data_IF_327428344349
#
_entry.id   IF_327428344349
#
_cell.length_a   1.000
_cell.length_b   1.000
_cell.length_c   1.000
_cell.angle_alpha   90.00
_cell.angle_beta   90.00
_cell.angle_gamma   90.00
#
_symmetry.space_group_name_H-M   'P 1'
#
loop_
_entity.id
_entity.type
_entity.pdbx_description
1 polymer ?
#
# COMPACT_ATOMS: atom_id res chain seq x y z
N UNK A 1 -42.95 63.50 -41.69
CA UNK A 1 -43.61 62.62 -42.05
C UNK A 1 -42.88 60.91 -41.81
N UNK A 2 -41.97 61.35 -41.70
CA UNK A 2 -40.79 60.68 -41.67
C UNK A 2 -40.52 59.82 -40.37
N UNK A 3 -40.81 60.70 -39.15
CA UNK A 3 -40.40 60.41 -37.82
C UNK A 3 -41.87 59.74 -36.65
N UNK A 4 -42.82 59.93 -37.31
CA UNK A 4 -44.06 59.60 -36.74
C UNK A 4 -44.45 57.34 -37.08
N UNK A 5 -44.01 57.45 -38.23
CA UNK A 5 -43.64 55.82 -38.81
C UNK A 5 -42.57 54.99 -37.69
N UNK A 6 -41.52 55.88 -37.26
CA UNK A 6 -40.74 55.03 -36.69
C UNK A 6 -41.33 54.26 -34.97
N UNK A 7 -41.98 55.60 -34.69
CA UNK A 7 -42.45 55.49 -33.37
C UNK A 7 -44.13 54.61 -33.16
N UNK A 8 -44.56 54.51 -34.00
CA UNK A 8 -45.91 53.59 -34.18
C UNK A 8 -45.49 52.10 -34.38
N UNK A 9 -44.34 51.66 -35.35
CA UNK A 9 -43.76 50.36 -35.69
C UNK A 9 -42.89 49.76 -34.19
N UNK A 10 -42.18 50.35 -33.69
CA UNK A 10 -41.67 50.26 -32.01
C UNK A 10 -42.69 50.04 -30.87
N UNK A 11 -43.41 50.87 -31.15
CA UNK A 11 -44.95 50.77 -29.94
C UNK A 11 -45.68 48.69 -30.46
N UNK A 12 -45.85 48.98 -31.96
CA UNK A 12 -46.45 47.79 -32.37
C UNK A 12 -45.80 46.19 -31.93
N UNK A 13 -44.02 46.16 -31.81
CA UNK A 13 -43.53 45.42 -31.69
C UNK A 13 -43.18 44.85 -29.74
N UNK A 14 -43.44 46.13 -29.37
CA UNK A 14 -43.71 45.82 -27.59
C UNK A 14 -44.77 44.97 -26.74
N UNK A 15 -45.56 45.77 -28.11
CA UNK A 15 -47.17 44.73 -27.58
C UNK A 15 -47.61 43.44 -27.55
N UNK A 16 -46.67 42.66 -28.56
CA UNK A 16 -46.82 41.45 -29.62
C UNK A 16 -45.86 40.38 -28.08
N UNK A 17 -45.21 41.11 -27.36
CA UNK A 17 -43.92 39.99 -26.52
C UNK A 17 -45.12 39.66 -25.07
N UNK A 18 -46.34 40.23 -25.01
CA UNK A 18 -46.70 40.08 -23.94
C UNK A 18 -48.11 39.19 -23.89
N UNK A 19 -48.57 38.96 -25.35
CA UNK A 19 -49.96 38.06 -25.25
C UNK A 19 -49.79 36.38 -25.76
N UNK A 20 -48.10 36.12 -25.96
CA UNK A 20 -48.70 34.41 -26.59
C UNK A 20 -48.32 33.93 -25.28
N UNK A 21 -49.27 33.44 -24.02
CA UNK A 21 -49.54 31.93 -23.55
C UNK A 21 -50.82 31.82 -23.62
N UNK A 22 -50.46 30.29 -24.10
CA UNK A 22 -51.55 29.59 -24.24
C UNK A 22 -50.84 28.28 -24.57
N UNK A 23 -51.26 27.03 -22.79
CA UNK A 23 -51.67 25.55 -23.40
C UNK A 23 -50.44 24.90 -23.73
N UNK A 24 -50.08 24.34 -22.69
CA UNK A 24 -48.98 22.62 -22.88
C UNK A 24 -48.88 22.87 -21.52
N UNK A 25 -49.67 21.38 -20.35
CA UNK A 25 -48.95 20.69 -19.45
C UNK A 25 -47.94 20.09 -19.79
N UNK A 26 -46.49 20.56 -20.16
CA UNK A 26 -45.10 19.75 -20.58
C UNK A 26 -44.34 20.15 -18.83
N UNK A 27 -44.86 18.60 -18.44
CA UNK A 27 -44.17 18.11 -17.20
C UNK A 27 -42.59 18.93 -16.83
N UNK A 28 -42.31 19.14 -16.09
CA UNK A 28 -41.07 20.04 -15.50
C UNK A 28 -40.24 19.17 -15.69
N UNK A 29 -39.44 18.25 -16.76
CA UNK A 29 -38.26 17.70 -16.94
C UNK A 29 -37.31 18.09 -15.97
N UNK A 30 -37.36 18.11 -14.55
CA UNK A 30 -36.20 18.15 -14.25
C UNK A 30 -34.86 17.43 -14.84
N UNK A 31 -34.16 18.56 -15.50
CA UNK A 31 -32.81 18.24 -15.82
C UNK A 31 -32.40 16.81 -14.69
N UNK A 32 -32.12 15.94 -14.83
CA UNK A 32 -31.41 15.19 -14.52
C UNK A 32 -30.09 15.58 -14.20
N UNK A 33 -29.48 16.69 -13.33
CA UNK A 33 -27.85 16.64 -12.96
C UNK A 33 -27.41 15.09 -12.69
N UNK A 34 -26.63 14.71 -14.17
CA UNK A 34 -26.26 13.79 -14.14
C UNK A 34 -25.13 13.27 -12.52
N UNK A 35 -25.70 12.66 -11.67
CA UNK A 35 -24.76 11.88 -10.76
C UNK A 35 -23.70 11.10 -11.04
N UNK A 36 -22.68 12.17 -11.41
CA UNK A 36 -21.33 11.66 -11.65
C UNK A 36 -21.48 11.20 -10.27
N UNK A 37 -21.60 10.11 -10.41
CA UNK A 37 -21.17 8.33 -9.17
C UNK A 37 -19.70 8.80 -9.41
N UNK A 38 -19.01 9.24 -8.22
CA UNK A 38 -17.84 9.22 -8.10
C UNK A 38 -17.10 7.99 -8.42
N UNK A 39 -16.58 7.87 -9.31
CA UNK A 39 -15.91 6.89 -9.84
C UNK A 39 -14.08 6.37 -9.45
N UNK A 40 -14.58 5.42 -7.91
CA UNK A 40 -12.78 5.17 -7.36
C UNK A 40 -11.40 5.20 -8.51
N UNK A 41 -10.86 6.39 -8.27
CA UNK A 41 -9.66 6.19 -9.44
C UNK A 41 -8.91 5.42 -9.85
N UNK A 42 -7.70 5.18 -10.35
CA UNK A 42 -6.96 4.44 -10.54
C UNK A 42 -6.47 4.35 -9.01
N UNK A 43 -6.25 2.82 -8.42
CA UNK A 43 -5.80 2.73 -7.03
C UNK A 43 -4.97 1.36 -7.39
N UNK A 44 -4.19 1.27 -6.16
CA UNK A 44 -3.64 0.00 -5.64
C UNK A 44 -4.06 -0.65 -4.34
N UNK A 45 -3.98 -2.52 -4.17
CA UNK A 45 -4.39 -2.74 -3.24
C UNK A 45 -2.85 -3.52 -2.67
N UNK A 46 -2.53 -2.79 -1.26
CA UNK A 46 -1.74 -3.88 -0.65
C UNK A 46 -2.40 -4.63 0.43
N UNK A 47 -2.28 -6.06 0.50
CA UNK A 47 -2.36 -6.82 1.50
C UNK A 47 -1.01 -6.47 2.67
N UNK A 48 -1.07 -5.88 4.04
CA UNK A 48 -0.14 -6.25 5.04
C UNK A 48 -0.60 -7.67 5.90
N UNK A 49 0.05 -8.31 6.43
CA UNK A 49 0.10 -9.86 6.54
C UNK A 49 0.39 -9.48 8.18
N UNK A 50 -0.41 -9.70 9.46
CA UNK A 50 0.12 -9.32 10.72
C UNK A 50 -0.81 -9.73 11.59
N UNK A 51 -0.72 -9.25 13.10
CA UNK A 51 -1.34 -10.25 14.13
C UNK A 51 -2.90 -9.41 13.89
N UNK A 52 -2.93 -8.51 13.42
CA UNK A 52 -4.69 -7.56 13.90
C UNK A 52 -5.09 -6.75 13.46
N UNK A 53 -5.89 -5.76 13.47
CA UNK A 53 -6.04 -4.50 12.97
C UNK A 53 -7.11 -3.89 13.81
N UNK A 54 -6.71 -2.52 14.32
CA UNK A 54 -7.01 -1.23 15.55
C UNK A 54 -8.46 -0.62 14.21
N UNK A 55 -9.35 -1.65 13.47
CA UNK A 55 -10.44 -0.67 12.38
C UNK A 55 -11.19 0.37 12.64
N UNK A 56 -11.22 0.83 14.32
CA UNK A 56 -11.81 1.92 14.80
C UNK A 56 -11.51 3.31 14.62
N UNK A 57 -9.78 3.04 14.36
CA UNK A 57 -8.36 4.30 14.45
C UNK A 57 -9.19 5.24 13.08
N UNK A 58 -8.90 6.54 13.69
CA UNK A 58 -9.25 7.04 12.76
C UNK A 58 -8.60 7.57 11.42
N UNK A 59 -7.27 7.06 11.57
CA UNK A 59 -5.73 6.83 10.77
C UNK A 59 -6.66 6.03 9.01
N UNK A 60 -7.67 4.92 9.58
CA UNK A 60 -8.10 4.36 8.63
C UNK A 60 -8.99 4.97 7.87
N UNK A 61 -9.96 5.90 8.57
CA UNK A 61 -11.33 6.70 7.73
C UNK A 61 -11.14 6.61 6.50
N UNK A 62 -12.47 6.11 5.67
CA UNK A 62 -12.60 6.89 4.65
C UNK A 62 -14.03 7.74 4.37
N UNK A 63 -14.34 8.52 3.71
CA UNK A 63 -15.60 9.64 3.70
C UNK A 63 -16.50 8.79 2.92
N UNK A 64 -16.49 7.66 2.10
CA UNK A 64 -17.34 7.21 1.41
C UNK A 64 -17.05 5.83 2.00
N UNK A 65 -18.13 5.02 1.19
CA UNK A 65 -17.58 3.39 0.93
C UNK A 65 -17.39 3.62 -0.73
N UNK A 66 -16.35 1.67 -0.54
CA UNK A 66 -15.65 1.15 -2.06
C UNK A 66 -17.16 0.83 -2.65
N UNK A 67 -16.95 1.13 -3.85
CA UNK A 67 -17.70 0.55 -4.91
C UNK A 67 -18.33 -0.70 -4.26
N UNK A 68 -19.00 -1.11 -4.80
CA UNK A 68 -19.80 -3.13 -5.20
C UNK A 68 -18.33 -3.92 -6.03
N UNK A 69 -18.12 -3.32 -7.08
CA UNK A 69 -17.51 -4.12 -8.18
C UNK A 69 -15.88 -4.22 -7.79
N UNK A 70 -15.63 -3.64 -6.57
CA UNK A 70 -14.40 -3.87 -5.94
C UNK A 70 -14.37 -4.69 -4.96
N UNK A 71 -15.55 -5.07 -4.08
CA UNK A 71 -15.63 -5.68 -3.18
C UNK A 71 -16.41 -6.99 -3.94
N UNK A 72 -16.92 -6.88 -4.76
CA UNK A 72 -16.99 -8.35 -5.47
C UNK A 72 -15.73 -8.91 -6.30
N UNK A 73 -14.86 -8.03 -6.54
CA UNK A 73 -13.56 -8.74 -6.64
C UNK A 73 -12.39 -8.81 -6.17
N UNK A 74 -12.87 -8.45 -4.61
CA UNK A 74 -12.58 -8.83 -3.42
C UNK A 74 -12.85 -9.85 -2.91
N UNK A 75 -14.05 -10.21 -3.21
CA UNK A 75 -14.71 -11.18 -2.93
C UNK A 75 -15.42 -11.35 -1.30
N UNK A 76 -15.68 -10.37 -1.55
CA UNK A 76 -16.03 -9.83 0.34
C UNK A 76 -17.49 -10.84 0.28
N UNK A 77 -17.92 -11.26 1.98
CA UNK A 77 -18.55 -12.00 1.68
C UNK A 77 -19.21 -11.73 3.18
N UNK A 78 -18.98 -10.55 3.71
CA UNK A 78 -19.50 -9.94 4.73
C UNK A 78 -19.20 -8.53 4.82
N UNK A 79 -20.35 -7.76 6.08
CA UNK A 79 -19.84 -6.00 6.33
C UNK A 79 -20.41 -6.03 7.48
N UNK A 80 -19.21 -5.12 8.25
CA UNK A 80 -19.37 -4.59 9.53
C UNK A 80 -19.69 -3.36 9.82
N UNK A 81 -20.63 -2.82 9.55
CA UNK A 81 -21.37 -1.74 10.33
C UNK A 81 -20.70 -1.10 12.13
N UNK A 82 -19.32 -0.70 11.60
CA UNK A 82 -19.12 -0.21 13.32
C UNK A 82 -19.64 1.30 13.81
N UNK A 83 -19.56 1.09 14.81
CA UNK A 83 -19.64 2.50 16.03
C UNK A 83 -18.79 3.34 15.88
N UNK A 84 -19.00 4.40 15.16
CA UNK A 84 -18.30 5.40 15.13
C UNK A 84 -18.15 6.50 16.30
N UNK A 85 -18.81 6.53 17.19
CA UNK A 85 -19.06 7.65 18.44
C UNK A 85 -18.31 6.72 19.68
N UNK A 86 -17.83 7.43 20.42
CA UNK A 86 -16.95 6.83 21.80
C UNK A 86 -15.59 5.85 21.82
N UNK A 87 -14.99 5.63 22.66
CA UNK A 87 -13.93 5.24 23.07
C UNK A 87 -13.78 3.53 22.43
N UNK A 88 -12.30 3.23 22.44
CA UNK A 88 -12.30 2.30 21.45
C UNK A 88 -13.26 1.37 22.36
N UNK A 89 -13.19 0.68 23.71
CA UNK A 89 -13.83 0.21 24.26
C UNK A 89 -15.02 -0.33 23.99
N UNK A 90 -15.56 0.75 23.86
CA UNK A 90 -17.46 1.13 24.01
C UNK A 90 -17.77 0.80 22.61
N UNK A 91 -16.66 0.82 21.40
CA UNK A 91 -16.79 0.75 20.16
C UNK A 91 -17.00 -0.62 19.92
N UNK A 92 -16.21 -1.45 20.63
CA UNK A 92 -16.20 -3.04 20.80
C UNK A 92 -17.16 -3.43 20.97
N UNK A 93 -17.29 -3.14 22.40
CA UNK A 93 -18.72 -3.54 23.40
C UNK A 93 -19.73 -3.90 22.39
N UNK A 94 -19.86 -2.11 21.70
CA UNK A 94 -21.11 -2.19 21.12
C UNK A 94 -21.31 -3.00 19.69
N UNK A 95 -20.14 -3.58 18.97
CA UNK A 95 -19.93 -4.17 17.65
C UNK A 95 -19.67 -5.42 17.89
N UNK A 96 -19.29 -6.26 19.15
CA UNK A 96 -19.39 -7.47 19.59
C UNK A 96 -20.13 -8.82 18.91
N UNK A 97 -21.29 -8.53 18.96
CA UNK A 97 -22.64 -9.50 18.93
C UNK A 97 -22.56 -9.63 17.59
N UNK A 98 -23.08 -7.90 16.99
CA UNK A 98 -23.79 -8.10 15.45
C UNK A 98 -21.72 -7.96 14.52
N UNK A 99 -20.86 -8.10 14.78
CA UNK A 99 -19.91 -7.94 13.72
C UNK A 99 -18.80 -9.34 14.08
N UNK A 100 -18.00 -8.92 15.56
CA UNK A 100 -16.58 -9.80 16.07
C UNK A 100 -16.98 -11.10 16.37
N UNK A 101 -18.43 -11.64 17.08
CA UNK A 101 -18.57 -12.71 17.38
C UNK A 101 -19.15 -13.84 16.19
N UNK A 102 -19.47 -12.86 15.22
CA UNK A 102 -20.16 -14.21 13.79
C UNK A 102 -18.83 -14.29 13.02
N UNK A 103 -17.37 -13.39 12.97
CA UNK A 103 -16.40 -13.42 11.91
C UNK A 103 -16.06 -14.81 11.73
N UNK A 104 -15.77 -15.20 11.00
CA UNK A 104 -15.78 -16.90 10.61
C UNK A 104 -13.99 -16.87 9.59
N UNK A 105 -13.19 -17.98 9.51
CA UNK A 105 -12.13 -18.25 8.78
C UNK A 105 -12.23 -17.96 7.58
N UNK A 106 -13.37 -18.48 6.65
CA UNK A 106 -13.78 -17.99 5.30
C UNK A 106 -14.38 -16.89 5.28
N UNK A 107 -14.76 -15.80 6.33
CA UNK A 107 -15.16 -14.60 5.75
C UNK A 107 -14.26 -13.34 5.39
N UNK A 108 -14.46 -13.17 4.16
CA UNK A 108 -13.64 -11.42 3.58
C UNK A 108 -14.57 -10.08 4.32
N UNK A 109 -14.39 -9.63 5.22
CA UNK A 109 -14.93 -8.69 6.12
C UNK A 109 -14.52 -6.84 5.07
N UNK A 110 -15.36 -6.35 4.97
CA UNK A 110 -15.37 -5.08 4.92
C UNK A 110 -15.59 -4.09 5.96
N UNK A 111 -15.34 -2.78 6.05
CA UNK A 111 -15.74 -2.08 7.14
C UNK A 111 -15.96 -0.87 6.70
N UNK A 112 -17.52 -0.78 5.80
CA UNK A 112 -17.19 0.75 5.64
C UNK A 112 -17.33 1.86 6.38
N UNK A 113 -17.13 2.79 5.76
CA UNK A 113 -16.32 4.02 6.38
C UNK A 113 -15.26 3.88 6.88
N UNK A 114 -14.51 3.05 6.39
CA UNK A 114 -12.96 2.70 6.83
C UNK A 114 -12.26 2.45 5.35
N UNK A 115 -10.98 2.10 5.14
CA UNK A 115 -9.91 1.39 3.79
C UNK A 115 -9.76 -0.05 3.77
N UNK A 116 -9.97 -0.76 5.31
CA UNK A 116 -9.56 -1.67 5.39
C UNK A 116 -10.98 -2.75 5.11
N UNK A 117 -10.26 -4.14 4.25
CA UNK A 117 -11.18 -5.28 3.84
C UNK A 117 -10.22 -6.06 4.82
N UNK A 118 -10.68 -7.33 5.89
CA UNK A 118 -9.71 -8.36 6.18
C UNK A 118 -10.26 -9.65 6.32
N UNK A 119 -9.46 -10.57 6.52
CA UNK A 119 -9.56 -11.64 6.11
C UNK A 119 -8.78 -12.50 7.25
N UNK A 120 -8.94 -13.70 8.09
CA UNK A 120 -8.04 -14.53 9.16
C UNK A 120 -8.43 -15.96 8.73
N UNK A 121 -7.50 -16.33 7.56
CA UNK A 121 -7.38 -17.79 7.50
C UNK A 121 -7.31 -18.95 8.60
N UNK A 122 -6.43 -17.95 9.27
CA UNK A 122 -6.30 -19.27 10.50
C UNK A 122 -7.36 -19.24 11.60
N UNK A 123 -7.54 -20.52 12.15
CA UNK A 123 -8.36 -20.63 12.99
C UNK A 123 -8.90 -20.50 14.71
N UNK A 124 -8.11 -19.78 15.17
CA UNK A 124 -6.75 -19.84 16.62
C UNK A 124 -7.07 -18.46 16.97
N UNK A 125 -7.96 -17.59 16.60
CA UNK A 125 -7.70 -16.46 17.06
C UNK A 125 -9.38 -15.94 17.92
N UNK A 126 -8.96 -14.93 19.10
CA UNK A 126 -10.31 -14.82 19.97
C UNK A 126 -11.18 -14.23 19.34
N UNK A 127 -10.51 -12.52 18.51
CA UNK A 127 -10.76 -11.86 18.00
C UNK A 127 -10.90 -11.87 16.40
N UNK A 128 -10.95 -12.23 15.51
CA UNK A 128 -10.90 -12.39 13.84
C UNK A 128 -10.50 -10.88 13.55
N UNK A 129 -9.69 -10.73 13.11
CA UNK A 129 -9.12 -9.69 12.11
C UNK A 129 -8.72 -8.09 13.27
N UNK A 130 -9.77 -8.29 14.37
CA UNK A 130 -9.19 -7.01 15.24
C UNK A 130 -7.86 -7.17 15.86
N UNK A 131 -7.14 -6.28 16.10
CA UNK A 131 -6.04 -6.03 16.86
C UNK A 131 -5.77 -6.30 18.64
N UNK A 132 -5.31 -7.62 18.76
CA UNK A 132 -4.93 -7.76 20.23
C UNK A 132 -4.98 -6.85 20.77
N UNK A 133 -5.70 -5.89 22.11
CA UNK A 133 -5.45 -4.98 22.81
C UNK A 133 -3.55 -4.92 23.63
N UNK A 134 -3.41 -6.15 23.55
CA UNK A 134 -1.95 -6.03 23.82
C UNK A 134 -0.67 -6.71 22.78
N UNK A 135 -1.29 -6.66 21.84
CA UNK A 135 0.01 -6.66 20.56
C UNK A 135 -1.13 -5.79 19.53
N UNK A 136 -0.28 -4.65 19.18
CA UNK A 136 -0.51 -3.86 18.72
C UNK A 136 0.26 -3.46 17.17
N UNK A 137 0.79 -4.49 16.55
CA UNK A 137 1.99 -4.49 15.77
C UNK A 137 1.19 -4.38 14.49
N UNK A 138 0.19 -4.77 13.57
CA UNK A 138 -0.64 -5.12 12.50
C UNK A 138 -1.39 -3.40 12.13
N UNK A 139 -1.96 -2.79 13.43
CA UNK A 139 -2.03 -1.71 13.41
C UNK A 139 -1.12 -0.39 12.85
N UNK A 140 0.22 -0.07 13.49
CA UNK A 140 1.32 0.16 13.24
C UNK A 140 1.49 -0.04 11.95
N UNK A 141 1.95 -1.32 11.50
CA UNK A 141 2.25 -1.95 9.95
C UNK A 141 1.36 -1.17 9.15
N UNK A 142 -0.34 -1.39 9.21
CA UNK A 142 -0.88 -1.06 8.16
C UNK A 142 -0.99 0.61 8.11
N UNK A 143 -0.93 1.45 9.21
CA UNK A 143 -0.94 2.75 9.38
C UNK A 143 0.76 3.46 8.53
N UNK A 144 1.84 2.73 8.95
CA UNK A 144 2.44 2.62 7.43
C UNK A 144 2.80 2.60 6.28
N UNK A 145 2.10 1.79 5.71
CA UNK A 145 1.42 1.47 4.31
C UNK A 145 0.99 3.19 3.86
N UNK A 146 -0.20 3.45 4.67
CA UNK A 146 -1.35 4.43 4.30
C UNK A 146 -0.14 5.75 4.58
N UNK A 147 0.70 6.06 5.09
CA UNK A 147 1.92 7.23 5.84
C UNK A 147 2.06 7.30 3.96
N UNK A 148 2.72 6.26 3.25
CA UNK A 148 3.36 6.49 1.95
C UNK A 148 2.11 6.67 1.19
N UNK A 149 1.20 5.90 1.01
CA UNK A 149 0.32 5.70 -0.24
C UNK A 149 -1.02 6.23 0.77
N UNK A 150 -1.87 7.20 1.12
CA UNK A 150 -3.21 7.39 1.86
C UNK A 150 -4.15 6.96 0.81
N UNK A 151 -4.48 6.71 -0.29
CA UNK A 151 -5.15 6.37 -1.09
C UNK A 151 -5.12 5.14 -1.14
N UNK A 152 -4.19 4.04 -0.94
CA UNK A 152 -4.16 2.36 -1.12
C UNK A 152 -5.23 2.08 -0.27
N UNK A 153 -5.86 0.86 -0.90
CA UNK A 153 -7.21 0.08 -0.47
C UNK A 153 -5.93 -0.83 0.59
N UNK A 154 -6.72 -1.35 1.54
CA UNK A 154 -6.12 -2.16 2.52
C UNK A 154 -6.70 -3.76 2.39
N UNK A 155 -6.03 -4.44 1.84
CA UNK A 155 -6.90 -6.24 2.15
C UNK A 155 -5.55 -6.88 3.41
N UNK A 156 -6.18 -6.44 4.20
CA UNK A 156 -5.56 -6.68 5.46
C UNK A 156 -5.88 -8.51 5.84
N UNK A 157 -4.57 -9.06 6.29
CA UNK A 157 -4.66 -10.28 6.19
C UNK A 157 -4.13 -10.70 7.73
N UNK A 158 -4.99 -11.52 8.50
CA UNK A 158 -4.57 -11.60 10.24
C UNK A 158 -3.87 -13.63 9.90
N UNK A 159 -2.26 -13.09 10.58
CA UNK A 159 -1.75 -14.28 10.86
C UNK A 159 -0.41 -13.89 9.94
N UNK A 160 0.46 -15.29 10.50
CA UNK A 160 1.88 -15.48 10.83
C UNK A 160 1.99 -16.43 9.31
N UNK A 161 1.65 -17.13 8.91
CA UNK A 161 1.11 -18.99 8.46
C UNK A 161 1.47 -18.71 6.69
N UNK A 162 2.05 -19.82 6.02
CA UNK A 162 1.69 -19.91 4.91
C UNK A 162 0.22 -19.24 4.00
N UNK A 163 -0.74 -19.99 5.10
CA UNK A 163 -1.99 -20.02 4.94
C UNK A 163 -2.52 -18.06 4.25
N UNK A 164 -1.84 -17.53 5.76
CA UNK A 164 -2.36 -15.91 5.29
C UNK A 164 -1.44 -15.74 4.17
N UNK A 165 -0.24 -15.88 3.80
CA UNK A 165 0.36 -15.46 2.25
C UNK A 165 -0.09 -15.70 1.75
N UNK A 166 -0.88 -16.98 1.28
CA UNK A 166 -1.40 -17.54 0.48
C UNK A 166 -2.66 -17.02 0.29
N UNK A 167 -3.39 -16.79 1.30
CA UNK A 167 -4.79 -16.10 0.95
C UNK A 167 -4.09 -14.85 0.44
N UNK A 168 -3.61 -13.49 0.55
CA UNK A 168 -3.21 -12.67 0.25
C UNK A 168 -2.69 -12.46 -1.22
N UNK A 169 -2.16 -14.05 -1.96
CA UNK A 169 -1.77 -14.01 -2.79
C UNK A 169 -2.86 -14.86 -3.90
N UNK A 170 -3.63 -15.55 -3.46
CA UNK A 170 -4.71 -15.85 -4.47
C UNK A 170 -5.37 -14.59 -4.73
N UNK A 171 -5.75 -13.47 -4.00
CA UNK A 171 -6.71 -12.64 -3.95
C UNK A 171 -6.18 -11.68 -5.20
N UNK A 172 -7.36 -11.50 -6.30
CA UNK A 172 -6.71 -11.21 -7.60
C UNK A 172 -6.31 -9.88 -7.97
N UNK A 173 -6.51 -8.90 -7.22
CA UNK A 173 -6.49 -7.89 -7.01
C UNK A 173 -5.63 -6.83 -6.23
N UNK A 174 -4.63 -7.96 -5.16
CA UNK A 174 -3.55 -7.34 -4.42
C UNK A 174 -2.56 -7.09 -5.46
N UNK A 175 -1.74 -5.96 -5.19
CA UNK A 175 -0.57 -5.63 -6.16
C UNK A 175 0.96 -6.36 -5.12
N UNK A 176 0.62 -5.62 -3.78
CA UNK A 176 1.66 -5.79 -3.24
C UNK A 176 1.49 -6.70 -1.76
N UNK A 177 2.25 -7.86 -1.33
CA UNK A 177 1.90 -8.58 0.08
C UNK A 177 3.36 -7.53 0.71
N UNK A 178 2.90 -7.54 1.62
CA UNK A 178 4.06 -7.17 2.83
C UNK A 178 3.73 -7.72 4.11
N UNK A 179 4.85 -8.41 4.47
CA UNK A 179 5.21 -9.40 5.65
C UNK A 179 6.77 -8.57 6.66
N UNK A 180 5.71 -8.59 7.39
CA UNK A 180 6.46 -7.34 8.72
C UNK A 180 7.15 -8.39 9.83
N UNK A 181 7.30 -9.46 9.72
CA UNK A 181 7.38 -10.57 10.25
C UNK A 181 8.88 -11.47 9.98
N UNK A 182 9.31 -12.50 10.81
CA UNK A 182 10.23 -13.24 10.50
C UNK A 182 11.27 -13.28 11.74
N UNK A 183 11.95 -14.53 11.30
CA UNK A 183 12.84 -15.87 12.70
C UNK A 183 13.33 -14.51 13.30
N UNK A 184 13.06 -14.37 14.79
CA UNK A 184 14.46 -13.57 15.08
C UNK A 184 15.75 -14.48 14.82
N UNK A 185 17.01 -12.85 14.99
CA UNK A 185 18.55 -13.82 14.48
C UNK A 185 18.36 -13.71 13.10
N UNK A 186 17.43 -13.80 12.44
CA UNK A 186 16.75 -14.66 10.76
C UNK A 186 17.43 -16.41 11.13
N UNK A 187 17.64 -17.18 12.02
CA UNK A 187 17.22 -18.34 12.59
C UNK A 187 16.61 -19.01 10.99
N UNK A 188 17.04 -19.95 10.25
CA UNK A 188 17.06 -20.72 8.92
C UNK A 188 15.81 -21.75 9.47
N UNK A 189 14.44 -20.90 9.12
CA UNK A 189 13.12 -21.26 9.58
C UNK A 189 12.18 -21.62 8.23
N UNK A 190 12.45 -22.79 7.71
CA UNK A 190 11.64 -22.44 6.29
C UNK A 190 9.80 -22.60 6.52
N UNK A 191 9.21 -22.12 5.52
CA UNK A 191 7.53 -22.34 5.44
C UNK A 191 7.47 -21.33 4.33
N UNK A 192 7.55 -19.68 5.06
CA UNK A 192 6.81 -18.75 4.41
C UNK A 192 7.21 -18.29 2.70
N UNK A 193 8.84 -18.65 2.64
CA UNK A 193 9.17 -18.77 1.36
C UNK A 193 8.17 -19.23 0.43
N UNK A 194 7.91 -20.68 0.65
CA UNK A 194 7.23 -21.00 -0.53
C UNK A 194 5.76 -20.49 -1.07
N UNK A 195 5.11 -20.04 0.09
CA UNK A 195 3.97 -19.04 0.24
C UNK A 195 4.20 -17.71 -0.71
N UNK A 196 5.48 -17.61 -0.58
CA UNK A 196 5.59 -16.05 -0.96
C UNK A 196 6.31 -15.75 -2.34
N UNK A 197 6.84 -17.18 -2.71
CA UNK A 197 7.32 -17.54 -3.89
C UNK A 197 6.03 -17.93 -5.20
N UNK A 198 4.87 -18.56 -4.53
CA UNK A 198 3.86 -18.32 -5.13
C UNK A 198 2.90 -17.26 -5.04
N UNK A 199 3.31 -16.36 -4.68
CA UNK A 199 2.54 -14.78 -4.98
C UNK A 199 3.40 -14.16 -5.60
N UNK A 200 4.77 -14.36 -5.63
CA UNK A 200 5.50 -13.54 -7.20
C UNK A 200 6.19 -14.19 -8.24
N UNK A 201 6.26 -15.37 -8.30
CA UNK A 201 6.57 -16.37 -8.63
C UNK A 201 5.16 -16.71 -9.88
N UNK A 202 4.50 -17.06 -9.53
CA UNK A 202 3.44 -17.47 -9.66
C UNK A 202 2.10 -16.66 -9.99
N UNK A 203 1.89 -15.66 -9.05
CA UNK A 203 0.83 -14.71 -9.39
C UNK A 203 2.09 -13.25 -9.88
N UNK A 204 3.05 -13.24 -9.72
CA UNK A 204 3.57 -12.22 -10.71
C UNK A 204 3.28 -10.41 -9.61
N UNK A 205 2.87 -10.36 -8.42
CA UNK A 205 2.91 -9.66 -7.72
C UNK A 205 4.38 -9.26 -6.53
N UNK A 206 4.03 -8.31 -6.06
CA UNK A 206 4.95 -7.71 -5.25
C UNK A 206 5.50 -8.09 -4.06
N UNK A 207 6.45 -8.87 -3.39
CA UNK A 207 6.35 -9.06 -1.67
C UNK A 207 7.53 -7.85 -1.76
N UNK A 208 7.49 -7.37 -0.38
CA UNK A 208 8.06 -6.91 0.66
C UNK A 208 8.15 -7.51 1.74
N UNK A 209 9.10 -8.24 2.52
CA UNK A 209 10.03 -8.89 3.28
C UNK A 209 11.17 -8.09 4.60
N UNK A 210 9.76 -8.07 5.70
CA UNK A 210 11.43 -7.56 6.52
C UNK A 210 12.77 -7.92 7.34
N UNK A 211 13.83 -7.86 6.87
CA UNK A 211 14.62 -8.20 7.61
C UNK A 211 15.08 -8.48 9.29
N UNK A 212 15.83 -9.05 9.84
CA UNK A 212 16.09 -8.95 11.45
C UNK A 212 16.27 -7.76 11.96
N UNK A 213 15.35 -7.29 12.85
CA UNK A 213 16.28 -5.96 13.65
C UNK A 213 17.30 -6.26 14.02
N UNK A 214 17.99 -7.28 14.05
CA UNK A 214 19.60 -7.17 14.30
C UNK A 214 20.35 -7.34 12.67
N UNK A 215 21.91 -7.27 13.15
CA UNK A 215 22.42 -7.18 12.08
C UNK A 215 22.92 -8.43 11.68
N UNK A 216 22.10 -9.48 11.48
CA UNK A 216 22.06 -10.89 10.91
C UNK A 216 21.82 -10.77 9.45
N UNK A 217 22.05 -11.51 9.02
CA UNK A 217 22.74 -11.68 7.38
C UNK A 217 21.02 -11.89 7.12
N UNK A 218 20.72 -11.03 5.94
CA UNK A 218 18.71 -11.25 5.38
C UNK A 218 18.80 -12.58 4.36
N UNK A 219 20.31 -12.89 4.39
CA UNK A 219 20.00 -14.09 3.38
C UNK A 219 19.43 -15.04 3.59
N UNK A 220 19.68 -15.58 4.87
CA UNK A 220 18.78 -16.87 5.19
C UNK A 220 16.80 -16.73 6.26
N UNK A 221 17.06 -15.60 6.47
CA UNK A 221 15.88 -15.07 6.70
C UNK A 221 14.72 -15.30 5.22
N UNK A 222 13.73 -16.07 6.04
CA UNK A 222 13.06 -16.56 4.93
C UNK A 222 11.25 -15.66 4.72
N UNK A 223 11.75 -14.50 5.22
CA UNK A 223 10.35 -13.39 4.40
C UNK A 223 11.41 -12.56 3.66
N UNK A 224 12.59 -11.95 4.35
CA UNK A 224 13.19 -11.05 3.20
C UNK A 224 14.47 -11.79 2.51
N UNK A 225 14.69 -12.78 2.79
CA UNK A 225 15.86 -13.33 2.41
C UNK A 225 15.42 -14.62 0.97
N UNK A 226 14.68 -14.79 0.52
CA UNK A 226 14.21 -15.59 -0.84
C UNK A 226 14.26 -14.02 -1.86
N UNK A 227 14.68 -14.90 -2.91
CA UNK A 227 15.46 -13.79 -4.22
C UNK A 227 14.23 -13.41 -4.68
N UNK A 228 13.22 -14.15 -4.87
CA UNK A 228 11.86 -13.33 -5.48
C UNK A 228 11.51 -12.22 -4.35
N UNK A 229 11.63 -11.83 -3.06
CA UNK A 229 10.99 -11.03 -2.19
C UNK A 229 12.24 -9.73 -2.42
N UNK A 230 11.30 -8.59 -1.80
CA UNK A 230 12.35 -7.33 -1.86
C UNK A 230 12.58 -7.01 -0.26
N UNK A 231 13.86 -7.67 -0.29
CA UNK A 231 14.16 -7.71 1.74
C UNK A 231 14.55 -6.55 1.76
N UNK A 232 14.14 -5.81 3.23
CA UNK A 232 14.33 -4.52 3.58
C UNK A 232 14.76 -4.59 4.88
N UNK A 233 15.50 -3.83 5.17
CA UNK A 233 16.01 -3.59 6.23
C UNK A 233 15.60 -2.02 6.89
N UNK A 234 16.39 -1.92 7.92
CA UNK A 234 15.91 -0.48 8.92
C UNK A 234 17.03 0.35 8.30
N UNK A 235 16.37 2.11 8.28
CA UNK A 235 17.30 3.01 8.11
C UNK A 235 16.45 4.27 9.01
N UNK A 236 17.38 4.31 10.23
CA UNK A 236 17.16 5.74 10.88
C UNK A 236 16.39 7.05 9.94
N UNK A 237 15.77 7.92 9.77
CA UNK A 237 15.40 8.68 9.21
C UNK A 237 15.01 9.81 9.68
N UNK A 238 14.99 11.19 9.46
CA UNK A 238 14.83 12.87 10.80
C UNK A 238 14.80 12.97 11.48
N UNK A 239 13.30 12.46 12.62
CA UNK A 239 14.03 13.30 13.76
C UNK A 239 14.67 12.52 14.96
N UNK A 240 15.11 11.09 14.77
CA UNK A 240 16.18 10.54 15.33
C UNK A 240 18.01 11.45 14.65
N UNK A 241 17.83 12.23 14.05
CA UNK A 241 18.97 12.92 13.71
C UNK A 241 19.66 11.64 12.84
N UNK A 242 19.71 10.69 12.33
CA UNK A 242 20.63 9.87 12.16
C UNK A 242 20.38 9.07 11.31
N UNK A 243 21.38 8.99 10.32
CA UNK A 243 21.99 8.59 9.11
C UNK A 243 22.06 7.64 8.79
N UNK A 244 21.56 6.37 9.32
CA UNK A 244 22.53 5.02 9.56
C UNK A 244 21.67 3.57 9.72
N UNK A 245 22.68 2.66 9.36
CA UNK A 245 22.20 1.40 9.80
C UNK A 245 21.63 0.98 10.83
N UNK A 246 20.51 0.64 11.21
CA UNK A 246 19.86 -0.21 12.24
C UNK A 246 19.69 -1.25 12.37
N UNK A 247 19.87 -2.24 11.53
CA UNK A 247 19.38 -3.87 10.82
C UNK A 247 19.56 -4.38 9.66
N UNK A 248 19.34 -5.70 10.34
CA UNK A 248 19.83 -6.78 8.72
C UNK A 248 21.27 -6.25 8.69
N UNK A 249 21.70 -7.38 7.58
CA UNK A 249 22.97 -7.13 6.48
C UNK A 249 22.64 -7.74 5.23
N UNK A 250 23.10 -7.75 4.44
CA UNK A 250 22.59 -8.07 2.75
C UNK A 250 21.29 -7.85 2.60
N UNK A 251 20.47 -6.84 2.42
CA UNK A 251 18.99 -6.55 2.19
C UNK A 251 19.07 -6.58 0.73
N UNK A 252 18.05 -6.19 0.46
CA UNK A 252 17.90 -5.66 -1.32
C UNK A 252 17.98 -4.12 -1.14
N UNK A 253 17.18 -3.46 -0.05
CA UNK A 253 17.23 -2.14 0.17
C UNK A 253 16.91 -1.38 2.00
N UNK A 254 17.31 -0.35 2.50
CA UNK A 254 17.11 -0.04 3.63
C UNK A 254 15.87 0.94 3.59
N UNK A 255 15.04 0.73 4.43
CA UNK A 255 13.95 2.20 4.37
C UNK A 255 13.94 2.80 5.71
N UNK A 256 12.92 3.46 6.22
CA UNK A 256 12.67 4.18 7.56
C UNK A 256 11.81 3.52 8.12
N UNK A 257 12.88 3.54 9.61
CA UNK A 257 12.38 2.77 10.57
C UNK A 257 11.65 2.70 11.52
N UNK A 258 11.80 3.94 12.03
CA UNK A 258 11.11 5.10 13.24
C UNK A 258 10.45 6.24 12.98
N UNK A 259 8.85 5.34 12.44
CA UNK A 259 7.94 6.37 12.53
C UNK A 259 7.18 6.30 13.49
N UNK A 260 5.86 7.78 13.09
CA UNK A 260 4.92 7.85 14.35
C UNK A 260 3.83 7.21 13.74
N UNK A 261 3.18 6.09 14.59
CA UNK A 261 1.84 5.74 14.08
C UNK A 261 1.11 4.71 14.86
N UNK A 262 -0.33 5.19 14.24
CA UNK A 262 -1.27 4.62 15.23
C UNK A 262 -1.24 3.53 16.33
N UNK A 263 -1.90 4.16 17.53
CA UNK A 263 -2.10 3.41 18.22
C UNK A 263 -3.10 1.87 18.25
N UNK A 264 -2.95 1.23 18.22
CA UNK A 264 -4.36 0.17 18.13
C UNK A 264 -5.34 -0.04 19.70
N UNK A 265 -5.12 0.66 20.53
CA UNK A 265 -6.09 0.54 22.12
C UNK A 265 -6.69 1.73 22.15
N UNK A 266 -6.81 2.89 20.92
CA UNK A 266 -7.70 3.69 21.15
C UNK A 266 -7.84 4.02 19.80
N UNK A 267 -8.33 5.84 18.99
CA UNK A 267 -9.39 6.02 18.12
C UNK A 267 -8.51 6.82 17.40
N UNK A 268 -7.42 7.35 18.41
CA UNK A 268 -6.88 8.77 17.13
C UNK A 268 -5.56 8.81 17.98
N UNK A 269 -5.00 8.04 18.88
CA UNK A 269 -3.49 8.37 19.16
C UNK A 269 -2.57 7.86 18.60
N UNK A 270 -1.33 8.25 18.32
CA UNK A 270 0.00 7.87 17.94
C UNK A 270 1.04 7.58 18.74
N UNK A 271 2.04 6.56 18.44
CA UNK A 271 3.08 6.26 19.34
C UNK A 271 4.12 6.08 18.22
N UNK A 272 5.17 6.42 18.77
CA UNK A 272 6.53 6.43 18.09
C UNK A 272 7.08 4.91 18.32
N UNK A 273 7.58 4.25 16.95
CA UNK A 273 7.83 3.29 16.94
C UNK A 273 9.11 2.81 16.04
N UNK A 274 9.97 1.46 16.23
CA UNK A 274 11.38 1.28 15.47
C UNK A 274 11.50 0.09 14.93
N UNK A 275 11.22 -0.40 13.77
CA UNK A 275 11.73 -1.78 13.51
C UNK A 275 11.25 -1.75 11.98
N UNK A 276 12.37 -3.10 11.27
CA UNK A 276 11.90 -3.44 10.02
C UNK A 276 10.98 -3.77 9.48
N UNK A 277 9.88 -4.27 10.38
CA UNK A 277 8.53 -4.21 10.76
C UNK A 277 7.61 -2.86 10.36
N UNK A 278 8.01 -1.67 10.33
CA UNK A 278 7.45 -0.04 9.63
C UNK A 278 8.39 -0.24 8.37
N UNK A 279 9.86 -0.18 8.39
CA UNK A 279 10.32 0.03 7.46
C UNK A 279 10.06 -0.89 6.02
N UNK A 280 9.62 -2.05 5.97
CA UNK A 280 9.43 -2.79 5.06
C UNK A 280 7.41 -2.06 4.50
N UNK A 281 6.62 -1.90 5.23
CA UNK A 281 4.93 -1.57 5.02
C UNK A 281 5.16 -0.03 4.32
N UNK A 282 6.23 0.63 4.89
CA UNK A 282 6.61 2.17 4.25
C UNK A 282 6.94 2.27 3.08
N UNK A 283 8.07 0.96 2.38
CA UNK A 283 8.39 0.66 1.31
C UNK A 283 7.07 -0.08 0.51
N UNK A 284 6.46 -0.93 0.44
CA UNK A 284 5.28 -1.35 0.17
C UNK A 284 4.13 0.02 -0.36
N UNK A 285 4.09 0.67 0.85
CA UNK A 285 3.65 2.07 0.55
C UNK A 285 3.60 2.93 -0.64
N UNK A 286 5.50 3.47 -0.62
CA UNK A 286 5.52 4.10 -1.90
C UNK A 286 5.52 3.54 -3.27
N UNK A 287 5.76 2.08 -3.39
CA UNK A 287 5.19 1.44 -4.67
C UNK A 287 4.05 0.93 -4.95
N UNK A 288 3.30 1.23 -4.21
CA UNK A 288 2.01 1.22 -4.22
C UNK A 288 1.42 2.65 -4.93
N UNK A 289 1.90 3.62 -4.37
CA UNK A 289 1.71 4.73 -4.71
C UNK A 289 2.44 5.36 -6.32
N UNK A 290 3.56 4.79 -6.64
CA UNK A 290 4.09 4.66 -8.09
C UNK A 290 2.90 3.99 -9.08
N UNK A 291 2.44 2.97 -8.36
CA UNK A 291 1.66 1.82 -9.26
C UNK A 291 0.32 2.73 -9.69
N UNK A 292 -0.38 3.74 -8.55
CA UNK A 292 -1.53 4.14 -8.82
C UNK A 292 -1.48 5.37 -9.72
N UNK A 293 -0.09 5.84 -9.46
CA UNK A 293 0.35 7.03 -10.35
C UNK A 293 0.40 6.80 -12.19
N UNK A 294 1.24 5.50 -12.07
CA UNK A 294 1.18 4.89 -13.50
C UNK A 294 -0.16 4.72 -13.86
N UNK A 295 -0.99 3.75 -13.50
CA UNK A 295 -2.40 3.81 -14.03
C UNK A 295 -3.57 4.59 -14.28
N UNK A 296 -3.08 5.76 -13.11
CA UNK A 296 -3.79 7.19 -13.47
C UNK A 296 -3.73 7.57 -15.33
N UNK A 297 -1.99 7.86 -15.53
CA UNK A 297 -1.92 7.90 -16.55
C UNK A 297 -1.87 7.49 -17.59
N UNK A 298 -2.24 5.98 -17.49
CA UNK A 298 -2.01 4.90 -18.30
C UNK A 298 -3.95 4.92 -18.53
N UNK A 299 -4.84 5.22 -17.78
CA UNK A 299 -6.19 5.23 -17.80
C UNK A 299 -6.30 3.74 -17.63
N UNK A 300 -5.57 2.97 -16.32
CA UNK A 300 -5.30 1.26 -16.19
C UNK A 300 -6.34 1.43 -14.97
N UNK A 301 -7.85 1.47 -14.44
CA UNK A 301 -8.80 1.46 -13.45
C UNK A 301 -8.52 0.34 -12.63
N UNK A 302 -7.77 -0.95 -12.89
CA UNK A 302 -7.57 -1.85 -12.46
C UNK A 302 -6.51 -2.44 -11.43
N UNK A 303 -6.60 -3.24 -10.69
CA UNK A 303 -5.64 -3.67 -9.24
C UNK A 303 -5.18 -5.32 -9.67
N UNK A 304 -4.30 -5.40 -9.43
CA UNK A 304 -3.65 -7.10 -9.24
C UNK A 304 -2.24 -6.92 -10.35
N UNK A 305 -2.41 -8.24 -10.82
CA UNK A 305 -1.80 -8.98 -11.74
C UNK A 305 -2.20 -10.28 -12.17
N UNK A 306 -3.62 -10.62 -11.94
CA UNK A 306 -4.23 -11.78 -12.04
C UNK A 306 -4.11 -12.24 -13.57
N UNK A 307 -4.24 -13.40 -14.48
CA UNK A 307 -4.65 -13.74 -15.48
C UNK A 307 -6.13 -14.12 -15.48
N UNK A 308 -7.04 -13.93 -14.74
CA UNK A 308 -8.52 -13.99 -14.37
C UNK A 308 -8.74 -12.70 -14.72
N UNK A 309 -8.70 -11.57 -15.12
CA UNK A 309 -8.36 -10.25 -15.39
C UNK A 309 -7.53 -10.02 -16.48
N UNK A 310 -7.02 -10.79 -17.22
CA UNK A 310 -6.20 -10.52 -18.14
C UNK A 310 -4.99 -9.78 -18.26
N UNK A 311 -5.05 -9.54 -16.98
CA UNK A 311 -3.47 -8.69 -16.65
C UNK A 311 -2.40 -9.68 -17.01
N UNK A 312 -1.77 -10.84 -17.01
CA UNK A 312 -1.11 -11.69 -17.68
C UNK A 312 0.14 -11.06 -17.31
N UNK A 313 -0.01 -11.03 -15.44
CA UNK A 313 1.30 -10.67 -14.87
C UNK A 313 1.85 -9.11 -14.60
N UNK A 314 1.61 -8.41 -16.04
CA UNK A 314 1.12 -6.62 -15.61
C UNK A 314 0.55 -5.87 -14.59
N UNK A 315 1.34 -5.45 -13.97
CA UNK A 315 0.74 -4.19 -12.55
C UNK A 315 0.66 -3.08 -13.13
N UNK A 316 0.65 -2.86 -14.25
CA UNK A 316 -0.05 -1.51 -15.06
C UNK A 316 -0.14 -2.17 -16.51
N UNK A 317 -1.59 -2.09 -16.97
CA UNK A 317 -2.03 -2.86 -18.25
C UNK A 317 -2.11 -1.59 -18.85
N UNK A 318 -1.09 -1.16 -19.96
CA UNK A 318 -1.11 -0.45 -20.73
C UNK A 318 -1.12 -0.73 -22.11
N UNK A 319 -0.91 -0.23 -23.39
CA UNK A 319 -0.13 -0.75 -24.99
C UNK A 319 1.20 -0.35 -25.31
N UNK A 320 1.30 1.32 -24.28
CA UNK A 320 2.38 1.98 -24.42
C UNK A 320 3.56 1.64 -23.85
N UNK A 321 2.96 1.81 -22.18
CA UNK A 321 3.86 1.09 -20.96
C UNK A 321 3.12 -0.29 -20.10
N UNK A 322 3.39 -1.23 -20.58
CA UNK A 322 3.10 -2.38 -19.79
C UNK A 322 4.18 -2.20 -18.88
N UNK A 323 3.91 -2.68 -17.52
CA UNK A 323 4.32 -2.60 -15.94
C UNK A 323 4.24 -4.02 -15.39
N UNK A 324 5.33 -4.36 -15.05
CA UNK A 324 5.60 -5.80 -14.23
C UNK A 324 6.03 -5.52 -13.03
N UNK A 325 6.02 -6.05 -12.18
CA UNK A 325 6.93 -6.26 -11.04
C UNK A 325 8.33 -6.51 -11.44
N UNK A 326 8.89 -6.52 -12.18
CA UNK A 326 10.50 -6.90 -12.44
C UNK A 326 11.04 -5.14 -12.92
N UNK A 327 10.20 -4.52 -13.51
CA UNK A 327 10.07 -3.31 -14.02
C UNK A 327 10.23 -2.53 -12.68
N UNK A 328 8.99 -2.68 -11.82
CA UNK A 328 8.88 -1.69 -10.70
C UNK A 328 10.28 -2.13 -9.72
N UNK A 329 10.45 -3.35 -9.74
CA UNK A 329 12.08 -3.71 -8.33
C UNK A 329 13.35 -3.07 -8.87
N UNK A 330 13.39 -3.26 -10.11
CA UNK A 330 14.46 -2.40 -11.18
C UNK A 330 14.81 -0.95 -11.38
N UNK A 331 13.54 -0.58 -10.90
CA UNK A 331 13.12 0.89 -10.80
C UNK A 331 13.64 1.89 -9.39
N UNK A 332 12.98 0.47 -8.56
CA UNK A 332 13.23 0.97 -7.07
C UNK A 332 14.90 0.94 -6.77
N UNK A 333 15.63 -0.10 -7.38
CA UNK A 333 16.69 -0.34 -7.17
C UNK A 333 17.88 0.54 -8.13
N UNK A 334 17.58 1.41 -9.24
CA UNK A 334 18.24 2.30 -9.43
C UNK A 334 18.10 3.57 -8.43
N UNK A 335 16.91 3.93 -8.26
CA UNK A 335 16.37 5.27 -7.11
C UNK A 335 17.27 5.29 -6.19
N UNK A 336 17.34 4.29 -5.17
CA UNK A 336 17.78 3.85 -4.42
C UNK A 336 19.43 4.99 -3.49
N UNK A 337 19.29 5.55 -2.85
CA UNK A 337 20.57 6.54 -2.20
C UNK A 337 21.41 5.77 -1.31
N UNK A 338 22.61 6.06 -1.45
CA UNK A 338 23.47 5.56 -0.65
C UNK A 338 23.98 6.86 0.32
N UNK A 339 23.76 7.12 1.62
CA UNK A 339 23.81 7.98 3.03
C UNK A 339 25.40 8.36 3.16
N UNK A 340 25.58 9.48 3.18
CA UNK A 340 27.45 9.90 3.11
C UNK A 340 27.53 9.28 4.93
N UNK A 341 29.00 8.76 5.14
CA UNK A 341 29.17 8.14 5.90
C UNK A 341 29.98 10.03 6.92
N UNK A 342 29.79 10.98 5.99
CA UNK A 342 30.09 12.54 6.62
C UNK A 342 28.35 12.56 7.89
N UNK A 343 27.75 12.22 7.22
CA UNK A 343 26.55 12.53 8.41
C UNK A 343 26.29 11.84 9.57
N UNK A 344 27.53 10.60 9.76
CA UNK A 344 26.72 9.76 10.91
C UNK A 344 27.06 10.77 12.11
N UNK A 345 26.60 10.20 12.88
CA UNK A 345 26.72 10.79 14.70
C UNK A 345 26.65 9.48 15.40
N UNK A 346 28.30 9.93 16.07
CA UNK A 346 28.77 8.44 16.84
C UNK A 346 28.22 8.37 18.07
N UNK A 347 27.24 9.29 18.83
CA UNK A 347 26.41 9.06 19.60
C UNK A 347 24.93 8.58 19.76
N UNK A 348 24.52 8.42 18.49
CA UNK A 348 23.55 7.79 18.02
C UNK A 348 23.07 6.11 18.32
N UNK A 349 23.96 5.02 18.70
CA UNK A 349 24.01 3.59 19.13
C UNK A 349 23.70 2.85 17.57
N UNK A 350 24.06 3.78 16.39
CA UNK A 350 24.14 3.12 15.27
C UNK A 350 25.27 3.03 14.39
N UNK A 351 25.41 2.54 12.97
CA UNK A 351 26.36 2.12 12.35
C UNK A 351 26.37 2.78 11.36
N UNK A 352 28.06 3.59 11.31
CA UNK A 352 28.36 4.48 10.12
C UNK A 352 27.96 3.49 8.95
N UNK A 353 27.83 4.18 7.72
CA UNK A 353 27.64 3.54 6.24
C UNK A 353 29.25 3.35 6.03
N UNK A 354 29.52 1.91 5.97
CA UNK A 354 30.54 1.97 5.18
C UNK A 354 31.14 2.17 3.64
N UNK A 355 32.17 3.25 3.99
CA UNK A 355 32.69 4.44 2.51
C UNK A 355 33.34 3.10 1.21
N UNK A 356 33.48 1.83 1.97
CA UNK A 356 34.10 0.72 0.71
C UNK A 356 32.90 -0.03 0.60
N UNK A 357 32.04 -0.31 0.98
CA UNK A 357 30.96 -1.56 0.49
C UNK A 357 29.74 -1.33 1.31
N UNK A 358 29.24 -0.41 1.20
CA UNK A 358 27.79 0.34 1.74
C UNK A 358 26.47 -0.32 1.68
N UNK A 359 26.87 -1.82 0.10
CA UNK A 359 25.63 -2.69 -0.09
C UNK A 359 25.68 -3.77 0.99
N UNK A 360 26.90 -3.95 1.76
CA UNK A 360 26.04 -4.65 2.59
C UNK A 360 25.83 -4.99 3.96
N UNK A 361 25.12 -3.21 4.08
CA UNK A 361 24.12 -2.47 5.03
C UNK A 361 22.92 -2.38 4.32
N UNK A 362 22.83 -1.57 3.44
CA UNK A 362 21.98 -1.31 2.99
C UNK A 362 21.01 -1.88 1.37
N UNK A 363 22.21 -2.72 0.77
CA UNK A 363 21.89 -3.45 -0.18
C UNK A 363 21.73 -2.29 -1.56
N UNK A 364 20.79 -2.20 -2.28
CA UNK A 364 21.02 -1.09 -3.32
C UNK A 364 21.10 0.37 -3.14
N UNK A 365 20.72 0.25 -1.70
CA UNK A 365 20.71 1.77 -1.02
C UNK A 365 19.22 2.16 -0.42
N UNK A 366 19.19 2.94 0.75
CA UNK A 366 18.31 3.68 1.02
C UNK A 366 17.09 4.61 0.18
N UNK A 367 15.26 3.68 0.40
CA UNK A 367 14.42 4.57 -0.57
C UNK A 367 13.62 4.90 0.91
N UNK A 368 13.14 6.33 0.37
CA UNK A 368 11.90 6.72 1.11
C UNK A 368 10.96 7.64 0.21
N UNK A 369 10.10 8.67 0.66
CA UNK A 369 9.45 9.21 -0.29
C UNK A 369 9.83 10.37 -1.40
N UNK A 370 10.92 10.75 -1.21
CA UNK A 370 12.08 10.95 -2.71
C UNK A 370 11.69 10.26 -3.44
N UNK A 371 12.29 9.25 -3.51
CA UNK A 371 12.09 7.80 -4.41
C UNK A 371 10.86 7.59 -5.66
N UNK A 372 9.50 8.26 -4.94
CA UNK A 372 8.51 8.35 -5.72
C UNK A 372 8.47 8.88 -6.86
N UNK A 373 9.16 9.90 -7.11
CA UNK A 373 9.03 10.49 -8.48
C UNK A 373 10.06 10.09 -9.63
N UNK A 374 11.33 9.75 -9.15
CA UNK A 374 12.47 9.32 -9.69
C UNK A 374 12.22 7.49 -10.36
N UNK A 375 11.26 6.84 -9.28
CA UNK A 375 10.64 6.00 -9.51
C UNK A 375 9.77 5.95 -11.31
N UNK A 376 8.41 6.50 -10.97
CA UNK A 376 7.37 7.37 -11.38
C UNK A 376 8.18 7.79 -12.87
N UNK A 377 8.86 8.51 -13.26
CA UNK A 377 8.99 9.57 -14.25
C UNK A 377 10.38 8.00 -15.14
N UNK A 378 11.13 7.42 -14.13
CA UNK A 378 11.54 6.40 -15.20
C UNK A 378 10.41 5.81 -15.75
N UNK A 379 9.37 4.75 -15.33
CA UNK A 379 8.58 3.70 -15.61
C UNK A 379 7.73 4.04 -16.36
N UNK A 380 7.64 5.86 -16.81
CA UNK A 380 6.15 6.85 -17.43
C UNK A 380 7.11 6.81 -18.70
N UNK A 381 8.76 7.02 -18.65
CA UNK A 381 9.44 7.18 -19.84
C UNK A 381 10.00 8.46 -20.18
N UNK A 382 9.14 9.32 -19.33
CA UNK A 382 9.61 11.02 -18.80
C UNK A 382 11.13 11.28 -18.69
N UNK A 383 12.02 10.49 -17.84
CA UNK A 383 13.49 10.79 -17.18
C UNK A 383 14.06 9.33 -17.13
N UNK A 384 15.84 9.13 -17.54
CA UNK A 384 15.93 8.05 -17.08
C UNK A 384 16.98 7.98 -15.84
N UNK A 385 17.19 7.34 -14.99
CA UNK A 385 17.59 7.08 -13.61
C UNK A 385 19.00 6.66 -14.03
N UNK A 386 20.00 7.14 -13.40
CA UNK A 386 21.47 6.78 -13.67
C UNK A 386 21.35 5.46 -13.27
N UNK A 387 22.54 4.85 -14.07
CA UNK A 387 23.18 3.64 -13.71
C UNK A 387 23.69 3.29 -12.72
N UNK A 388 23.72 2.66 -11.50
CA UNK A 388 24.80 2.15 -10.67
C UNK A 388 25.96 2.18 -10.62
N UNK A 389 27.24 2.64 -9.70
CA UNK A 389 27.88 2.44 -9.57
C UNK A 389 28.08 1.12 -9.77
N UNK A 390 29.79 0.63 -10.64
CA UNK A 390 29.86 -1.09 -10.91
C UNK A 390 30.39 -1.72 -10.34
N UNK A 391 30.58 -1.33 -8.81
CA UNK A 391 30.92 -1.98 -7.68
C UNK A 391 29.82 -2.58 -6.89
N UNK A 392 28.86 -1.39 -6.85
CA UNK A 392 27.33 -1.63 -5.94
C UNK A 392 26.53 -2.74 -7.13
N UNK A 393 26.32 -3.01 -7.93
CA UNK A 393 26.33 -3.89 -8.99
C UNK A 393 27.16 -5.28 -8.84
N UNK A 394 28.04 -5.22 -8.74
CA UNK A 394 28.63 -6.50 -8.36
C UNK A 394 28.71 -6.85 -7.15
N UNK A 395 28.83 -6.03 -6.12
CA UNK A 395 28.23 -6.47 -4.59
C UNK A 395 26.65 -7.37 -4.88
N UNK A 396 25.72 -6.05 -5.51
CA UNK A 396 24.18 -6.69 -5.16
C UNK A 396 23.85 -8.00 -5.97
N UNK A 397 24.69 -8.05 -7.12
CA UNK A 397 24.64 -9.78 -8.11
C UNK A 397 24.93 -10.86 -7.12
N UNK A 398 26.41 -10.49 -6.50
CA UNK A 398 26.81 -11.09 -5.35
C UNK A 398 25.46 -11.81 -4.17
N UNK A 399 25.56 -11.10 -4.07
CA UNK A 399 24.36 -10.93 -3.08
C UNK A 399 23.03 -11.73 -3.65
N UNK A 400 22.43 -11.69 -5.00
CA UNK A 400 21.35 -12.43 -5.65
C UNK A 400 22.17 -13.60 -5.33
N UNK A 401 23.24 -14.10 -6.03
CA UNK A 401 24.08 -15.77 -6.38
C UNK A 401 23.50 -15.70 -5.13
N UNK A 402 23.78 -15.12 -3.89
CA UNK A 402 24.49 -16.03 -2.61
C UNK A 402 22.86 -16.54 -2.13
N UNK A 403 21.85 -15.75 -2.41
CA UNK A 403 20.39 -15.75 -1.81
C UNK A 403 19.91 -17.31 -2.72
N UNK A 404 19.80 -17.27 -4.29
CA UNK A 404 19.66 -17.74 -4.96
C UNK A 404 20.17 -19.54 -5.09
N UNK A 405 21.52 -19.13 -4.20
CA UNK A 405 22.05 -20.65 -4.63
C UNK A 405 21.58 -20.86 -2.45
N UNK A 406 21.15 -20.24 -1.45
CA UNK A 406 20.95 -20.72 -0.20
C UNK A 406 19.04 -21.27 -0.51
N UNK A 407 18.02 -20.53 -1.72
CA UNK A 407 17.05 -21.40 -1.58
C UNK A 407 16.39 -21.95 -2.86
N UNK A 408 17.44 -22.47 -3.54
CA UNK A 408 17.97 -23.20 -4.82
C UNK A 408 17.30 -24.95 -4.42
#
# INVERSE_FOLDING_TARGET
MRDTAKVVMMALLMASVSLAGCFGDEAAEKAEVPVVEEQLGAYSVVAPIDTGINVYHDRFRLNETYPDWLLDGLGVTMSCNLTQEGTWQERYDADKESCWDVITSTDIVYFPGTRIIGTTPDDGTDIPILDDPSDGHGTAVTGSVLDANPDAVIFFVEGFSDAAVLAAANQPLVDIITTSFGPIGSVPVPGIEDATRVAVVDYKKIHTGASDNTPSPAVQDSTAGPPWSIGISGYAEEDDDQKETMSGSYPDIAADWTQLLPNHDDTDGYHETSGTSFATPRTAGILSLVITMLREDAGDMMSGASDDYGRNGLLVNSSDLPITNADIRYALNQSAWYPSFATWDPTSGTTPMSPIAPCTQVGWGVVNMSNVMPIYNHLAGIEDIPSRPSDVVACMNANQEIREAYWS
#
